data_IF_142079972755
#
_entry.id   IF_142079972755
#
_cell.length_a   1.000
_cell.length_b   1.000
_cell.length_c   1.000
_cell.angle_alpha   90.00
_cell.angle_beta   90.00
_cell.angle_gamma   90.00
#
_symmetry.space_group_name_H-M   'P 1'
#
loop_
_entity.id
_entity.type
_entity.pdbx_description
1 polymer ?
#
# COMPACT_ATOMS: atom_id res chain seq x y z
N UNK A 1 6.42 -7.41 13.21
CA UNK A 1 5.10 -6.78 12.57
C UNK A 1 4.55 -6.22 11.61
N UNK A 2 2.97 -6.46 11.22
CA UNK A 2 2.61 -5.86 9.86
C UNK A 2 2.55 -4.82 9.76
N UNK A 3 3.03 -3.87 9.30
CA UNK A 3 3.21 -2.31 9.03
C UNK A 3 3.39 -2.39 7.54
N UNK A 4 2.33 -1.00 7.31
CA UNK A 4 2.29 -0.36 5.94
C UNK A 4 3.94 0.64 5.86
N UNK A 5 5.04 0.43 5.11
CA UNK A 5 5.89 1.12 5.12
C UNK A 5 5.48 2.73 4.46
N UNK A 6 4.61 3.29 3.41
CA UNK A 6 4.50 3.86 3.12
C UNK A 6 4.10 4.81 4.17
N UNK A 7 4.11 6.57 3.71
CA UNK A 7 3.85 7.43 4.43
C UNK A 7 1.51 7.56 4.21
N UNK A 8 1.29 7.69 5.74
CA UNK A 8 -0.25 7.41 5.35
C UNK A 8 -0.44 9.08 4.89
N UNK A 9 -1.27 9.01 4.17
CA UNK A 9 -1.70 10.62 4.22
C UNK A 9 -2.66 10.76 5.29
N UNK A 10 -2.57 12.55 5.55
CA UNK A 10 -3.42 13.10 6.29
C UNK A 10 -4.94 13.42 5.89
N UNK A 11 -5.90 12.99 6.45
CA UNK A 11 -7.43 13.18 5.85
C UNK A 11 -8.39 11.88 5.74
N UNK A 12 -7.27 10.86 5.88
CA UNK A 12 -7.68 9.28 4.58
C UNK A 12 -8.15 8.45 5.61
N UNK A 13 -8.59 7.54 5.75
CA UNK A 13 -8.44 6.02 6.62
C UNK A 13 -6.99 5.15 6.33
N UNK A 14 -6.90 4.78 5.08
CA UNK A 14 -5.79 4.25 4.86
C UNK A 14 -4.69 4.44 3.52
N UNK A 15 -4.98 5.64 2.85
CA UNK A 15 -4.15 5.89 1.62
C UNK A 15 -2.58 6.16 2.52
N UNK A 16 -1.75 5.51 1.84
CA UNK A 16 -0.28 5.53 1.76
C UNK A 16 0.43 6.11 0.50
N UNK A 17 1.43 6.64 1.03
CA UNK A 17 2.44 6.98 -0.61
C UNK A 17 3.95 6.37 -0.22
N UNK A 18 4.63 5.82 -1.05
CA UNK A 18 5.64 5.67 -1.31
C UNK A 18 6.36 6.50 -2.58
N UNK A 19 7.03 7.45 -2.00
CA UNK A 19 7.85 8.06 -2.71
C UNK A 19 9.33 7.97 -2.74
N UNK A 20 9.97 7.53 -3.83
CA UNK A 20 12.09 7.62 -3.92
C UNK A 20 12.08 8.86 -4.05
N UNK A 21 13.25 9.02 -3.23
CA UNK A 21 14.06 10.26 -2.77
C UNK A 21 15.47 9.79 -2.59
N UNK A 22 16.07 10.82 -2.28
CA UNK A 22 17.93 10.52 -1.79
C UNK A 22 17.98 9.75 -0.30
N UNK A 23 16.73 9.71 0.39
CA UNK A 23 16.55 9.45 1.91
C UNK A 23 15.88 8.58 2.19
N UNK A 24 15.24 8.23 1.13
CA UNK A 24 13.81 7.31 1.32
C UNK A 24 14.03 5.75 1.40
N UNK A 25 13.70 4.73 1.94
CA UNK A 25 14.08 3.51 0.97
C UNK A 25 13.61 3.25 -0.17
N UNK A 26 14.11 2.36 -1.10
CA UNK A 26 13.89 1.93 -2.38
C UNK A 26 12.92 0.87 -2.67
N UNK A 27 12.49 0.22 -1.08
CA UNK A 27 11.83 -0.96 -0.91
C UNK A 27 10.92 -0.62 0.03
N UNK A 28 10.04 -1.33 -0.27
CA UNK A 28 8.98 -1.52 1.15
C UNK A 28 7.73 -2.35 1.38
N UNK A 29 7.05 -2.95 2.50
CA UNK A 29 6.17 -3.42 2.44
C UNK A 29 4.95 -2.63 2.42
N UNK A 30 3.64 -2.97 1.94
CA UNK A 30 1.83 -2.73 2.32
C UNK A 30 1.20 -3.67 2.62
N UNK A 31 0.29 -3.71 3.46
CA UNK A 31 -0.67 -4.61 4.13
C UNK A 31 -1.83 -3.67 3.63
N UNK A 32 -2.85 -4.72 3.43
CA UNK A 32 -4.09 -4.36 3.85
C UNK A 32 -4.32 -3.60 5.29
N UNK A 33 -5.55 -2.77 5.41
CA UNK A 33 -6.19 -2.41 7.15
C UNK A 33 -6.28 -3.64 7.77
N UNK A 34 -5.52 -3.59 8.81
CA UNK A 34 -5.98 -4.81 10.07
C UNK A 34 -5.21 -6.03 9.47
N UNK A 35 -4.09 -6.42 8.17
CA UNK A 35 -3.54 -7.35 8.02
C UNK A 35 -2.90 -8.12 9.27
N UNK A 36 -2.70 -9.27 9.74
CA UNK A 36 -2.80 -10.51 9.02
C UNK A 36 -4.72 -10.48 9.19
N UNK A 37 -5.31 -9.83 10.22
CA UNK A 37 -6.40 -10.05 9.89
C UNK A 37 -7.41 -9.35 9.13
N UNK A 38 -8.79 -9.74 8.83
CA UNK A 38 -9.66 -9.21 7.39
C UNK A 38 -9.60 -7.97 7.54
N UNK A 39 -9.58 -7.33 6.24
CA UNK A 39 -9.77 -5.68 5.79
C UNK A 39 -11.50 -5.08 6.23
N UNK A 40 -11.59 -3.86 6.87
CA UNK A 40 -12.98 -3.67 7.07
C UNK A 40 -13.90 -3.62 6.06
N UNK A 41 -15.06 -3.54 6.34
CA UNK A 41 -16.13 -3.65 4.73
C UNK A 41 -16.08 -2.10 4.49
N UNK A 42 -16.47 -1.90 3.00
CA UNK A 42 -17.01 -1.13 2.82
C UNK A 42 -15.51 0.23 2.96
N UNK A 43 -14.64 -0.08 2.75
CA UNK A 43 -13.37 0.22 2.45
C UNK A 43 -12.90 0.42 1.54
N UNK A 44 -12.35 1.72 1.01
CA UNK A 44 -11.33 2.21 -0.06
C UNK A 44 -10.34 2.64 -0.01
N UNK A 45 -8.70 1.96 -0.34
CA UNK A 45 -7.32 2.45 0.05
C UNK A 45 -7.11 2.60 -1.25
N UNK A 46 -6.49 3.57 -1.39
CA UNK A 46 -4.89 4.15 -2.20
C UNK A 46 -3.77 4.06 -2.25
N UNK A 47 -2.68 2.95 -2.90
CA UNK A 47 -1.62 3.01 -2.09
C UNK A 47 -0.71 3.57 -3.64
N UNK A 48 -0.26 5.14 -3.19
CA UNK A 48 0.64 5.48 -4.56
C UNK A 48 2.39 5.33 -4.46
N UNK A 49 2.25 4.70 -5.82
CA UNK A 49 4.24 4.57 -5.52
C UNK A 49 4.55 5.79 -6.94
N UNK A 50 5.19 6.51 -6.29
CA UNK A 50 6.59 7.36 -7.22
C UNK A 50 7.67 7.04 -7.22
N UNK A 51 8.34 6.83 -8.38
CA UNK A 51 9.54 6.96 -8.31
C UNK A 51 10.43 7.76 -9.44
N UNK A 52 11.65 8.00 -9.27
CA UNK A 52 11.71 9.10 -9.88
C UNK A 52 12.53 8.91 -11.28
N UNK A 53 12.74 10.13 -11.72
CA UNK A 53 12.94 9.42 -13.80
C UNK A 53 14.29 8.58 -13.39
N UNK A 54 14.02 7.54 -14.40
CA UNK A 54 14.55 6.46 -15.01
C UNK A 54 14.89 5.40 -13.84
N UNK A 55 13.60 5.55 -13.02
CA UNK A 55 13.36 4.40 -12.08
C UNK A 55 12.22 3.59 -12.39
N UNK A 56 12.10 2.19 -12.52
CA UNK A 56 10.91 1.34 -12.62
C UNK A 56 10.19 0.44 -11.25
N UNK A 57 8.81 1.10 -11.31
CA UNK A 57 8.45 0.38 -9.54
C UNK A 57 8.20 -1.07 -9.47
N UNK A 58 8.76 -2.16 -9.41
CA UNK A 58 7.88 -3.22 -8.90
C UNK A 58 6.94 -3.02 -7.88
N UNK A 59 5.37 -4.29 -8.48
CA UNK A 59 5.07 -4.83 -7.37
C UNK A 59 5.09 -6.13 -7.19
N UNK A 60 4.76 -6.77 -6.14
CA UNK A 60 4.53 -8.31 -6.00
C UNK A 60 3.61 -8.24 -4.79
N UNK A 61 2.62 -8.78 -4.62
CA UNK A 61 1.82 -8.95 -4.50
C UNK A 61 2.24 -10.88 -3.57
N UNK A 62 2.62 -10.75 -2.45
CA UNK A 62 2.87 -11.87 -1.61
C UNK A 62 1.64 -12.96 -1.24
N UNK A 63 0.64 -12.20 -0.83
CA UNK A 63 -0.43 -13.05 -0.56
C UNK A 63 -1.85 -11.87 -0.75
N UNK A 64 -3.02 -12.52 -1.81
CA UNK A 64 -3.78 -11.85 -2.25
C UNK A 64 -4.82 -12.44 -1.99
N UNK A 65 -6.32 -12.27 -0.66
CA UNK A 65 -7.74 -12.55 -0.68
C UNK A 65 -8.91 -11.58 -0.67
N UNK A 66 -9.20 -11.50 -1.11
CA UNK A 66 -10.27 -10.50 -1.72
C UNK A 66 -11.51 -11.44 -1.86
N UNK A 67 -12.74 -10.78 -1.04
CA UNK A 67 -14.45 -11.01 -1.23
C UNK A 67 -14.86 -11.09 -2.75
N UNK A 68 -15.41 -11.93 -3.34
CA UNK A 68 -16.47 -11.98 -4.24
C UNK A 68 -16.35 -10.35 -4.73
N UNK A 69 -17.52 -10.33 -3.80
CA UNK A 69 -17.97 -8.86 -4.30
C UNK A 69 -17.63 -7.60 -4.51
N UNK A 70 -15.87 -7.82 -4.16
CA UNK A 70 -15.11 -6.67 -4.51
C UNK A 70 -14.06 -6.42 -5.69
N UNK A 71 -14.45 -7.89 -6.23
CA UNK A 71 -13.98 -7.85 -7.58
C UNK A 71 -14.88 -7.37 -8.82
N UNK A 72 -15.23 -6.19 -8.82
CA UNK A 72 -15.90 -5.44 -9.87
C UNK A 72 -15.27 -4.49 -10.91
#
# INVERSE_FOLDING_TARGET
MFQTDGQKLPGTMCDHQFISSNYSLTHGRFYSPRYPSSYPKNIKCAYRFRGRLKERIRIVFEEVTLQKGDLR
#
